data_IF_880786084191
#
_entry.id   IF_880786084191
#
_cell.length_a   1.000
_cell.length_b   1.000
_cell.length_c   1.000
_cell.angle_alpha   90.00
_cell.angle_beta   90.00
_cell.angle_gamma   90.00
#
_symmetry.space_group_name_H-M   'P 1'
#
loop_
_entity.id
_entity.type
_entity.pdbx_description
1 polymer ?
#
# COMPACT_ATOMS: atom_id res chain seq x y z
N UNK A 1 -5.12 -8.34 -66.19
CA UNK A 1 -6.47 -9.31 -66.54
C UNK A 1 -6.64 -10.00 -65.53
N UNK A 2 -7.84 -10.36 -65.01
CA UNK A 2 -8.67 -11.14 -64.02
C UNK A 2 -8.56 -12.35 -65.09
N UNK A 3 -8.71 -13.49 -63.85
CA UNK A 3 -10.17 -14.66 -64.81
C UNK A 3 -10.11 -15.66 -63.26
N UNK A 4 -11.68 -14.68 -63.43
CA UNK A 4 -12.73 -15.59 -62.71
C UNK A 4 -13.02 -17.19 -63.47
N UNK A 5 -14.02 -18.04 -62.85
CA UNK A 5 -14.47 -18.29 -62.59
C UNK A 5 -14.65 -19.95 -61.69
N UNK A 6 -15.23 -20.20 -60.43
CA UNK A 6 -16.67 -20.05 -60.07
C UNK A 6 -17.29 -21.59 -59.83
N UNK A 7 -17.38 -22.14 -58.60
CA UNK A 7 -18.51 -22.97 -58.53
C UNK A 7 -18.83 -24.09 -56.95
N UNK A 8 -19.87 -23.24 -56.00
CA UNK A 8 -20.06 -24.35 -55.01
C UNK A 8 -20.59 -25.75 -55.45
N UNK A 9 -20.58 -26.75 -54.54
CA UNK A 9 -21.71 -26.65 -53.46
C UNK A 9 -21.71 -27.28 -52.10
N UNK A 10 -22.41 -27.29 -51.67
CA UNK A 10 -23.28 -27.94 -50.50
C UNK A 10 -22.75 -28.22 -48.99
N UNK A 11 -23.47 -27.28 -48.18
CA UNK A 11 -24.12 -28.29 -46.66
C UNK A 11 -23.63 -29.41 -46.55
N UNK A 12 -23.34 -29.43 -45.39
CA UNK A 12 -23.79 -29.80 -43.56
C UNK A 12 -23.51 -31.11 -43.26
N UNK A 13 -23.48 -31.45 -41.72
CA UNK A 13 -24.36 -31.01 -41.08
C UNK A 13 -23.01 -30.39 -39.43
N UNK A 14 -23.53 -29.51 -38.70
CA UNK A 14 -23.45 -28.99 -37.06
C UNK A 14 -23.35 -30.50 -36.88
N UNK A 15 -22.45 -30.42 -35.08
CA UNK A 15 -21.78 -31.40 -34.63
C UNK A 15 -22.80 -30.12 -33.54
N UNK A 16 -23.63 -30.81 -32.38
CA UNK A 16 -24.16 -30.13 -31.52
C UNK A 16 -23.25 -29.73 -30.35
N UNK A 17 -23.03 -28.25 -30.20
CA UNK A 17 -22.02 -27.84 -28.69
C UNK A 17 -22.73 -27.43 -27.87
N UNK A 18 -22.63 -28.79 -27.05
CA UNK A 18 -23.51 -28.77 -25.95
C UNK A 18 -23.07 -29.85 -24.77
N UNK A 19 -21.72 -29.06 -24.02
CA UNK A 19 -21.43 -29.67 -23.44
C UNK A 19 -21.68 -29.16 -21.69
N UNK A 20 -22.86 -30.13 -21.67
CA UNK A 20 -24.06 -30.43 -20.66
C UNK A 20 -23.21 -31.28 -19.45
N UNK A 21 -22.55 -30.35 -18.84
CA UNK A 21 -21.74 -30.69 -17.55
C UNK A 21 -22.75 -30.20 -16.62
N UNK A 22 -23.41 -30.58 -15.77
CA UNK A 22 -24.03 -30.66 -14.09
C UNK A 22 -23.02 -29.74 -13.90
N UNK A 23 -23.04 -28.31 -14.10
CA UNK A 23 -22.25 -27.10 -12.87
C UNK A 23 -22.95 -28.26 -11.59
N UNK A 24 -21.20 -27.80 -11.08
CA UNK A 24 -21.36 -28.63 -9.44
C UNK A 24 -22.29 -27.04 -8.58
N UNK A 25 -22.71 -27.32 -7.59
CA UNK A 25 -23.32 -27.14 -6.48
C UNK A 25 -22.37 -25.70 -6.07
N UNK A 26 -21.43 -25.63 -6.13
CA UNK A 26 -20.19 -24.98 -6.00
C UNK A 26 -19.84 -24.01 -7.13
N UNK A 27 -19.81 -24.30 -8.20
CA UNK A 27 -19.65 -23.64 -8.79
C UNK A 27 -20.77 -22.37 -9.15
N UNK A 28 -21.62 -23.19 -9.14
CA UNK A 28 -23.05 -22.13 -9.07
C UNK A 28 -23.28 -20.85 -8.01
N UNK A 29 -22.80 -21.93 -7.12
CA UNK A 29 -23.01 -20.44 -5.98
C UNK A 29 -21.72 -19.44 -6.05
N UNK A 30 -20.68 -19.86 -6.32
CA UNK A 30 -19.44 -19.02 -6.81
C UNK A 30 -19.86 -17.71 -7.72
N UNK A 31 -20.35 -18.63 -8.62
CA UNK A 31 -21.35 -17.20 -10.02
C UNK A 31 -21.92 -16.90 -9.08
N UNK A 32 -22.46 -17.06 -8.36
CA UNK A 32 -24.70 -15.84 -7.66
C UNK A 32 -24.00 -15.76 -6.44
N UNK A 33 -22.47 -15.53 -5.87
CA UNK A 33 -21.83 -14.97 -4.19
C UNK A 33 -20.41 -14.17 -4.86
N UNK A 34 -19.71 -13.37 -4.33
CA UNK A 34 -18.38 -12.96 -3.97
C UNK A 34 -18.65 -13.75 -2.73
N UNK A 35 -16.95 -14.04 -2.48
CA UNK A 35 -15.92 -14.86 -1.80
C UNK A 35 -16.55 -14.36 -0.07
N UNK A 36 -16.28 -12.88 0.15
CA UNK A 36 -17.25 -11.99 1.05
C UNK A 36 -18.87 -12.65 1.38
N UNK A 37 -19.46 -12.59 0.57
CA UNK A 37 -21.37 -12.95 0.94
C UNK A 37 -21.27 -14.58 1.02
N UNK A 38 -20.24 -15.27 0.66
CA UNK A 38 -20.50 -16.64 1.50
C UNK A 38 -19.72 -16.90 2.36
N UNK A 39 -18.70 -16.38 3.17
CA UNK A 39 -18.53 -15.98 4.36
C UNK A 39 -19.35 -15.51 5.31
N UNK A 40 -20.16 -14.86 5.54
CA UNK A 40 -21.11 -13.85 6.00
C UNK A 40 -22.17 -14.91 6.30
N UNK A 41 -22.88 -15.52 4.88
CA UNK A 41 -23.66 -16.48 4.58
C UNK A 41 -23.46 -17.47 5.65
N UNK A 42 -21.89 -18.04 5.44
CA UNK A 42 -21.31 -19.56 6.52
C UNK A 42 -21.66 -19.34 8.23
N UNK A 43 -21.05 -18.15 8.31
CA UNK A 43 -21.50 -17.38 9.46
C UNK A 43 -22.04 -17.21 10.19
N UNK A 44 -23.79 -17.19 9.81
CA UNK A 44 -25.02 -17.01 10.04
C UNK A 44 -25.68 -18.02 9.93
N UNK A 45 -25.10 -19.03 8.96
CA UNK A 45 -26.04 -20.47 9.07
C UNK A 45 -27.30 -19.89 7.72
N UNK A 46 -26.62 -18.98 6.79
CA UNK A 46 -27.61 -18.59 5.70
C UNK A 46 -27.82 -19.24 4.61
N UNK A 47 -28.43 -19.93 3.73
CA UNK A 47 -28.63 -20.63 2.29
C UNK A 47 -28.38 -19.21 1.66
N UNK A 48 -27.71 -19.22 0.84
CA UNK A 48 -27.43 -18.37 -0.38
C UNK A 48 -28.40 -18.41 -1.34
N UNK A 49 -29.32 -19.72 -1.67
CA UNK A 49 -30.36 -19.78 -2.29
C UNK A 49 -31.93 -19.27 -2.11
N UNK A 50 -31.60 -18.96 -0.99
CA UNK A 50 -32.93 -18.14 -0.21
C UNK A 50 -32.39 -16.53 -0.10
N UNK A 51 -31.33 -16.21 -0.76
CA UNK A 51 -31.79 -14.72 -0.82
C UNK A 51 -31.52 -14.58 -1.94
N UNK A 52 -32.41 -13.66 -2.77
CA UNK A 52 -32.72 -12.82 -3.52
C UNK A 52 -31.68 -11.94 -3.93
N UNK A 53 -30.25 -11.94 -5.50
CA UNK A 53 -29.51 -11.03 -5.12
C UNK A 53 -30.08 -9.95 -6.66
N UNK A 54 -29.36 -8.74 -5.61
CA UNK A 54 -29.90 -7.59 -6.39
C UNK A 54 -28.66 -7.27 -7.90
N UNK A 55 -27.54 -7.90 -7.69
CA UNK A 55 -26.11 -7.68 -8.08
C UNK A 55 -26.28 -8.04 -9.93
N UNK A 56 -25.70 -7.68 -10.34
CA UNK A 56 -25.42 -8.20 -12.15
C UNK A 56 -25.22 -9.06 -12.25
N UNK A 57 -26.13 -9.61 -13.08
CA UNK A 57 -26.63 -11.18 -13.78
C UNK A 57 -27.24 -11.86 -11.75
N UNK A 58 -27.76 -11.21 -11.30
CA UNK A 58 -28.60 -12.16 -10.48
C UNK A 58 -27.63 -12.56 -9.33
N UNK A 59 -26.34 -11.88 -9.22
CA UNK A 59 -25.63 -12.03 -7.81
C UNK A 59 -26.21 -11.34 -6.46
N UNK A 60 -26.15 -12.29 -5.17
CA UNK A 60 -26.12 -11.74 -4.19
C UNK A 60 -25.09 -11.05 -3.46
N UNK A 61 -25.34 -9.62 -3.43
CA UNK A 61 -24.61 -8.53 -2.77
C UNK A 61 -24.39 -8.49 -1.55
N UNK A 62 -23.69 -8.10 -0.92
CA UNK A 62 -23.58 -7.50 0.74
C UNK A 62 -24.33 -7.16 1.25
N UNK A 63 -25.45 -6.32 0.46
CA UNK A 63 -26.71 -5.58 1.17
C UNK A 63 -28.02 -6.15 1.26
N UNK A 64 -27.64 -7.26 0.07
CA UNK A 64 -29.22 -8.49 0.15
C UNK A 64 -28.79 -9.70 0.92
N UNK A 65 -27.68 -9.86 1.37
CA UNK A 65 -27.77 -10.72 2.78
C UNK A 65 -27.78 -9.76 4.35
N UNK A 66 -27.24 -8.58 3.82
CA UNK A 66 -27.47 -7.75 5.12
C UNK A 66 -29.66 -7.50 5.64
N UNK A 67 -29.79 -7.36 4.38
CA UNK A 67 -31.11 -6.90 4.67
C UNK A 67 -32.25 -8.18 4.86
N UNK A 68 -31.98 -9.36 4.49
CA UNK A 68 -32.41 -11.14 4.67
C UNK A 68 -31.99 -10.98 6.29
N UNK A 69 -31.06 -11.17 6.42
CA UNK A 69 -30.77 -11.18 8.09
C UNK A 69 -31.28 -10.21 9.06
N UNK A 70 -31.48 -8.93 8.67
CA UNK A 70 -32.50 -8.00 9.46
C UNK A 70 -34.03 -8.33 8.68
N UNK A 71 -34.22 -8.96 7.94
CA UNK A 71 -36.00 -9.38 7.76
C UNK A 71 -36.37 -10.46 8.80
N UNK A 72 -34.93 -11.30 8.78
CA UNK A 72 -34.87 -12.84 9.28
C UNK A 72 -35.35 -12.36 10.81
N UNK A 73 -34.45 -11.74 11.69
CA UNK A 73 -34.50 -10.98 12.71
C UNK A 73 -36.14 -10.14 13.19
N UNK A 74 -36.41 -9.92 12.07
CA UNK A 74 -38.00 -9.04 12.23
C UNK A 74 -39.11 -9.37 12.65
N UNK A 75 -39.17 -11.33 12.03
CA UNK A 75 -40.25 -11.93 12.00
C UNK A 75 -40.56 -12.93 13.12
N UNK A 76 -41.45 -12.84 14.17
CA UNK A 76 -42.11 -13.18 15.36
C UNK A 76 -41.45 -14.68 15.24
N UNK A 77 -40.33 -15.05 15.83
CA UNK A 77 -40.49 -16.31 15.92
C UNK A 77 -41.19 -17.18 17.40
N UNK A 78 -41.97 -18.11 17.29
CA UNK A 78 -42.73 -18.89 17.94
C UNK A 78 -41.99 -19.20 18.93
N UNK A 79 -41.73 -19.39 20.38
CA UNK A 79 -41.18 -19.97 21.33
C UNK A 79 -41.15 -21.69 20.88
N UNK A 80 -40.09 -22.45 21.20
CA UNK A 80 -39.86 -23.48 21.31
C UNK A 80 -39.38 -24.16 22.99
N UNK A 81 -39.85 -25.71 23.22
CA UNK A 81 -40.32 -25.97 23.84
C UNK A 81 -38.60 -26.65 24.41
N UNK A 82 -38.43 -26.49 25.77
CA UNK A 82 -37.33 -26.89 26.06
C UNK A 82 -37.02 -28.96 26.41
N UNK A 83 -35.54 -28.94 25.92
CA UNK A 83 -35.55 -30.07 26.08
C UNK A 83 -33.52 -30.69 26.85
N UNK A 84 -33.11 -31.15 27.49
CA UNK A 84 -32.33 -30.74 28.18
C UNK A 84 -30.97 -31.29 27.95
N UNK A 85 -30.21 -30.17 29.14
CA UNK A 85 -28.39 -30.08 29.27
C UNK A 85 -27.77 -30.55 28.63
N UNK A 86 -26.73 -29.45 28.07
CA UNK A 86 -25.42 -30.06 27.71
C UNK A 86 -24.09 -29.68 28.25
N UNK A 87 -23.58 -29.81 29.29
CA UNK A 87 -22.80 -29.72 30.13
C UNK A 87 -22.32 -28.24 29.20
N UNK A 88 -22.14 -26.86 30.49
CA UNK A 88 -21.53 -25.63 30.17
C UNK A 88 -20.18 -25.60 29.74
N UNK A 89 -19.72 -25.41 28.27
CA UNK A 89 -18.34 -24.85 28.36
C UNK A 89 -18.36 -23.54 28.24
N UNK A 90 -17.37 -23.94 29.41
CA UNK A 90 -16.95 -22.37 30.14
C UNK A 90 -16.56 -20.92 28.75
N UNK A 91 -17.49 -20.39 28.84
CA UNK A 91 -17.41 -19.23 27.79
C UNK A 91 -16.17 -18.70 27.85
N UNK A 92 -15.09 -18.49 27.03
CA UNK A 92 -13.78 -18.02 27.16
C UNK A 92 -14.59 -16.37 26.68
N UNK A 93 -14.23 -15.54 27.64
CA UNK A 93 -14.36 -13.83 27.13
C UNK A 93 -14.60 -13.81 25.38
N UNK A 94 -15.93 -13.51 25.07
CA UNK A 94 -15.32 -13.17 23.63
C UNK A 94 -14.81 -11.65 24.06
N UNK A 95 -13.73 -11.53 23.64
CA UNK A 95 -13.25 -9.80 23.51
C UNK A 95 -13.86 -9.11 22.60
N UNK A 96 -14.19 -8.41 23.14
CA UNK A 96 -15.40 -7.28 22.58
C UNK A 96 -15.23 -6.87 20.88
N UNK A 97 -16.18 -7.15 19.96
CA UNK A 97 -15.97 -7.62 18.53
C UNK A 97 -16.20 -6.14 18.55
N UNK A 98 -14.70 -5.42 18.30
CA UNK A 98 -14.15 -4.38 17.60
C UNK A 98 -15.23 -3.85 15.99
N UNK A 99 -15.18 -3.15 16.48
CA UNK A 99 -15.89 -2.37 15.36
C UNK A 99 -14.88 -2.28 14.28
N UNK A 100 -15.08 -2.16 12.99
CA UNK A 100 -14.37 -2.36 12.01
C UNK A 100 -13.75 -0.92 11.91
N UNK A 101 -14.18 -0.14 12.07
CA UNK A 101 -13.61 1.59 12.73
C UNK A 101 -12.62 1.84 13.49
N UNK A 102 -13.09 0.87 14.71
CA UNK A 102 -11.89 0.68 15.38
C UNK A 102 -10.77 0.14 15.59
N UNK A 103 -11.26 -1.23 14.81
CA UNK A 103 -10.27 -2.33 13.78
C UNK A 103 -9.23 -1.22 13.01
N UNK A 104 -9.58 -0.45 12.19
CA UNK A 104 -8.53 0.18 11.17
C UNK A 104 -8.29 1.34 11.94
N UNK A 105 -8.75 1.61 12.89
CA UNK A 105 -8.42 3.15 13.44
C UNK A 105 -6.97 2.70 14.25
N UNK A 106 -7.05 1.47 15.28
CA UNK A 106 -6.00 1.11 15.92
C UNK A 106 -5.06 0.26 14.84
N UNK A 107 -5.20 -0.28 14.08
CA UNK A 107 -4.44 -0.90 12.90
C UNK A 107 -3.42 0.31 12.13
N UNK A 108 -4.14 1.50 11.93
CA UNK A 108 -3.25 2.59 10.82
C UNK A 108 -2.83 3.36 12.19
N UNK A 109 -3.57 3.52 13.55
CA UNK A 109 -3.01 4.29 14.43
C UNK A 109 -2.24 3.92 15.81
N UNK A 110 -1.66 2.58 15.91
CA UNK A 110 -1.18 2.30 17.28
C UNK A 110 -0.34 1.84 16.55
N UNK A 111 0.97 1.67 16.73
CA UNK A 111 1.95 0.59 16.16
C UNK A 111 2.60 -0.02 17.61
N UNK A 112 2.14 -1.51 17.73
CA UNK A 112 2.69 -2.22 19.00
C UNK A 112 3.49 -3.50 18.14
N UNK A 113 4.49 -2.79 18.59
CA UNK A 113 5.62 -4.33 18.67
C UNK A 113 5.30 -5.65 19.17
N UNK A 114 5.90 -6.68 18.63
CA UNK A 114 5.55 -7.93 19.49
C UNK A 114 6.20 -8.37 20.58
N UNK A 115 6.03 -8.31 21.86
CA UNK A 115 7.11 -8.82 22.99
C UNK A 115 7.17 -9.90 23.10
N UNK A 116 8.99 -10.29 23.26
CA UNK A 116 9.20 -11.58 23.28
C UNK A 116 9.99 -11.71 24.61
N UNK A 117 9.98 -13.26 25.61
CA UNK A 117 10.58 -13.08 26.81
C UNK A 117 11.69 -13.74 26.86
N UNK A 118 12.58 -12.39 28.05
CA UNK A 118 14.46 -12.52 27.92
C UNK A 118 14.59 -13.97 28.25
N UNK A 119 15.30 -14.32 27.70
CA UNK A 119 16.60 -15.79 28.07
C UNK A 119 17.27 -15.64 28.66
N UNK A 120 17.90 -16.82 29.57
CA UNK A 120 19.05 -16.73 30.47
C UNK A 120 20.62 -16.32 29.13
N UNK A 121 21.22 -15.70 29.48
CA UNK A 121 22.29 -15.53 28.70
C UNK A 121 21.82 -14.03 27.51
N UNK A 122 20.80 -13.26 27.41
CA UNK A 122 20.53 -12.66 26.25
C UNK A 122 21.15 -11.44 26.97
N UNK A 123 21.46 -10.45 26.24
CA UNK A 123 21.82 -8.89 26.20
C UNK A 123 20.54 -8.34 26.09
N UNK A 124 19.82 -7.39 26.49
CA UNK A 124 18.74 -6.35 26.72
C UNK A 124 19.45 -4.88 26.97
N UNK A 125 18.92 -4.16 25.82
CA UNK A 125 19.44 -2.64 25.72
C UNK A 125 18.25 -1.86 25.33
N UNK A 126 18.05 -0.90 26.53
CA UNK A 126 16.94 -0.14 25.60
C UNK A 126 17.38 1.06 24.75
N UNK A 127 16.01 1.01 23.65
CA UNK A 127 15.70 1.89 22.52
C UNK A 127 15.84 3.15 23.14
N UNK A 128 16.96 3.91 22.59
CA UNK A 128 16.66 5.84 22.29
C UNK A 128 15.67 6.08 21.83
N UNK A 129 15.09 7.35 22.05
CA UNK A 129 14.13 7.54 21.51
C UNK A 129 13.77 7.69 20.03
N UNK A 130 15.10 7.97 19.35
CA UNK A 130 14.81 7.94 17.85
C UNK A 130 14.91 7.03 17.40
N UNK A 131 15.21 5.47 17.44
CA UNK A 131 15.21 4.44 17.45
C UNK A 131 13.62 3.72 17.84
N UNK A 132 13.27 4.10 18.50
CA UNK A 132 11.95 3.85 19.07
C UNK A 132 10.60 4.29 18.01
N UNK A 133 11.17 5.82 17.49
CA UNK A 133 10.33 6.76 16.61
C UNK A 133 10.08 6.33 15.32
N UNK A 134 11.71 5.78 14.99
CA UNK A 134 12.21 5.04 13.24
C UNK A 134 11.62 3.87 13.47
N UNK A 135 11.48 3.15 14.60
CA UNK A 135 10.67 1.62 14.67
C UNK A 135 9.25 1.71 14.09
N UNK A 136 8.34 2.56 14.71
CA UNK A 136 7.42 2.60 14.84
C UNK A 136 6.80 3.58 13.39
N UNK A 137 7.88 4.53 12.43
CA UNK A 137 7.57 4.55 11.65
C UNK A 137 7.71 4.13 10.32
N UNK A 138 8.65 2.94 10.25
CA UNK A 138 8.92 1.79 9.70
C UNK A 138 8.03 0.91 9.39
N UNK A 139 7.29 0.59 10.89
CA UNK A 139 6.07 -0.62 10.58
C UNK A 139 4.85 0.64 10.07
N UNK A 140 4.74 1.45 10.24
CA UNK A 140 3.83 2.12 9.68
C UNK A 140 3.63 2.46 8.02
N UNK A 141 5.03 2.21 7.96
CA UNK A 141 5.27 2.60 6.15
C UNK A 141 5.23 1.31 5.75
N UNK A 142 5.13 0.42 6.01
CA UNK A 142 4.85 -1.20 5.87
C UNK A 142 3.47 -1.62 5.70
N UNK A 143 2.45 -1.35 6.85
CA UNK A 143 1.42 -1.62 6.60
C UNK A 143 0.47 -0.60 5.84
N UNK A 144 1.00 0.83 5.80
CA UNK A 144 0.26 1.52 4.25
C UNK A 144 0.46 1.52 3.41
N UNK A 145 1.87 1.61 3.15
CA UNK A 145 2.06 1.62 1.38
C UNK A 145 2.22 -0.34 0.90
N UNK A 146 1.26 -0.74 -0.20
CA UNK A 146 2.05 -1.74 -0.78
C UNK A 146 3.22 -1.31 -2.04
N UNK A 147 4.19 -1.94 -1.07
CA UNK A 147 5.66 -1.43 -1.74
C UNK A 147 5.85 -2.44 -2.92
N UNK A 148 6.25 -1.79 -4.17
CA UNK A 148 7.05 -2.57 -5.16
C UNK A 148 8.21 -2.23 -5.09
N UNK A 149 9.36 -3.20 -5.93
CA UNK A 149 10.58 -2.43 -6.33
C UNK A 149 11.20 -3.06 -7.66
N UNK A 150 11.66 -2.07 -8.26
CA UNK A 150 12.19 -2.25 -9.55
C UNK A 150 14.04 -1.49 -9.35
N UNK A 151 14.62 -2.37 -10.44
CA UNK A 151 15.87 -1.80 -10.36
C UNK A 151 16.41 -1.63 -11.80
N UNK A 152 16.81 -0.52 -11.92
CA UNK A 152 17.67 -0.46 -13.34
C UNK A 152 19.01 -0.10 -13.18
N UNK A 153 20.09 0.04 -14.20
CA UNK A 153 21.57 0.07 -14.40
C UNK A 153 21.91 1.25 -14.78
N UNK A 154 22.31 2.32 -14.28
CA UNK A 154 22.55 3.75 -15.28
C UNK A 154 24.24 3.62 -15.49
N UNK A 155 24.56 4.03 -16.93
CA UNK A 155 26.07 4.52 -16.61
C UNK A 155 26.44 6.06 -16.57
N UNK A 156 27.25 5.84 -15.03
CA UNK A 156 27.95 7.40 -14.69
C UNK A 156 28.94 8.22 -15.90
N UNK A 157 29.44 6.94 -17.20
CA UNK A 157 30.42 7.74 -17.60
C UNK A 157 30.29 9.18 -17.96
N UNK A 158 29.49 9.73 -18.89
CA UNK A 158 29.50 10.89 -18.87
C UNK A 158 29.37 11.88 -17.93
N UNK A 159 28.54 11.60 -16.57
CA UNK A 159 28.34 12.42 -15.38
C UNK A 159 29.83 12.51 -14.95
N UNK A 160 30.18 11.13 -14.73
CA UNK A 160 31.97 11.62 -14.29
C UNK A 160 33.09 12.65 -14.93
N UNK A 161 32.73 12.50 -16.33
CA UNK A 161 33.36 13.13 -16.90
C UNK A 161 33.37 14.86 -16.93
N UNK A 162 31.90 15.39 -17.15
CA UNK A 162 31.09 16.43 -16.76
C UNK A 162 31.89 16.55 -15.42
N UNK A 163 31.82 16.27 -14.56
CA UNK A 163 32.21 16.46 -12.75
C UNK A 163 33.73 16.65 -12.69
N UNK A 164 34.11 16.05 -13.53
CA UNK A 164 36.11 16.04 -13.36
C UNK A 164 36.23 17.53 -14.50
N UNK A 165 36.08 17.57 -15.05
CA UNK A 165 36.33 18.88 -16.25
C UNK A 165 35.38 19.92 -15.27
N UNK A 166 34.79 20.24 -14.55
CA UNK A 166 33.86 21.45 -14.01
C UNK A 166 34.58 21.23 -12.75
N UNK A 167 35.54 20.15 -12.01
CA UNK A 167 35.77 20.29 -10.89
C UNK A 167 36.42 21.70 -10.21
N UNK A 168 37.48 22.60 -11.01
CA UNK A 168 37.99 23.42 -10.63
C UNK A 168 37.13 24.17 -10.34
N UNK A 169 36.22 24.71 -11.49
CA UNK A 169 35.72 25.91 -11.41
C UNK A 169 34.08 26.08 -10.46
N UNK A 170 33.70 24.88 -10.00
CA UNK A 170 33.04 24.69 -8.85
C UNK A 170 34.02 24.54 -7.67
N UNK A 171 35.20 24.27 -7.34
CA UNK A 171 36.16 24.98 -5.96
C UNK A 171 35.97 26.03 -6.23
N UNK A 172 36.21 27.14 -7.12
CA UNK A 172 36.15 28.35 -6.95
C UNK A 172 35.28 29.11 -6.54
N UNK A 173 33.69 28.52 -6.79
CA UNK A 173 32.65 29.09 -6.23
C UNK A 173 32.15 28.17 -5.09
N UNK A 174 33.32 27.68 -4.38
CA UNK A 174 33.11 27.52 -3.12
C UNK A 174 32.42 26.05 -3.04
N UNK A 175 31.92 24.76 -3.88
CA UNK A 175 31.11 23.97 -4.00
C UNK A 175 31.92 22.61 -4.59
N UNK A 176 31.50 21.58 -4.22
CA UNK A 176 31.72 20.29 -4.43
C UNK A 176 30.56 19.50 -4.86
N UNK A 177 30.43 19.61 -6.28
CA UNK A 177 29.31 18.73 -6.90
C UNK A 177 29.74 17.06 -6.77
N UNK A 178 28.84 16.99 -5.75
CA UNK A 178 28.52 15.40 -5.87
C UNK A 178 27.68 14.30 -7.05
N UNK A 179 28.32 12.69 -7.18
CA UNK A 179 27.17 12.27 -7.82
C UNK A 179 25.91 12.21 -6.77
N UNK A 180 25.82 12.02 -6.07
CA UNK A 180 24.08 12.58 -5.37
C UNK A 180 23.65 13.88 -5.62
N UNK A 181 24.39 14.82 -6.05
CA UNK A 181 24.15 16.36 -5.86
C UNK A 181 23.69 15.82 -7.68
N UNK A 182 23.72 15.43 -8.58
CA UNK A 182 23.77 14.74 -10.01
C UNK A 182 21.71 14.32 -9.98
N UNK A 183 22.16 13.07 -9.04
CA UNK A 183 20.86 12.25 -8.65
C UNK A 183 19.76 13.08 -8.60
N UNK A 184 20.23 13.61 -7.76
CA UNK A 184 19.05 14.88 -6.65
C UNK A 184 18.21 15.48 -7.45
N UNK A 185 18.93 16.36 -8.35
CA UNK A 185 18.90 17.36 -9.52
C UNK A 185 17.99 16.83 -10.88
N UNK A 186 18.51 15.51 -10.70
CA UNK A 186 17.69 14.98 -11.81
C UNK A 186 16.28 13.97 -11.57
N UNK A 187 16.22 13.68 -10.06
CA UNK A 187 15.21 13.46 -9.50
C UNK A 187 14.10 14.67 -9.56
N UNK A 188 14.51 15.75 -9.06
CA UNK A 188 13.48 16.94 -9.14
C UNK A 188 13.12 17.31 -10.03
N UNK A 189 13.88 17.05 -11.55
CA UNK A 189 13.52 17.66 -12.49
C UNK A 189 12.24 16.41 -13.34
N UNK A 190 12.50 15.25 -12.76
CA UNK A 190 12.01 14.11 -13.11
C UNK A 190 10.57 14.39 -12.63
N UNK A 191 10.50 14.39 -11.48
CA UNK A 191 9.13 15.16 -10.66
C UNK A 191 8.29 15.96 -11.01
N UNK A 192 8.98 16.60 -11.44
CA UNK A 192 7.74 18.09 -12.72
C UNK A 192 7.21 17.47 -13.33
N UNK A 193 8.19 16.60 -14.37
CA UNK A 193 7.31 15.54 -15.80
C UNK A 193 6.45 14.60 -14.92
N UNK A 194 6.37 13.87 -13.99
CA UNK A 194 5.82 12.90 -13.69
C UNK A 194 4.94 12.84 -12.19
N UNK A 195 4.24 14.36 -12.25
CA UNK A 195 3.44 14.57 -11.16
C UNK A 195 2.36 13.28 -10.06
N UNK A 196 2.37 12.63 -11.03
CA UNK A 196 1.49 10.81 -10.58
C UNK A 196 3.01 10.58 -8.94
N UNK A 197 3.87 10.52 -9.96
CA UNK A 197 5.04 10.29 -8.49
C UNK A 197 5.44 10.95 -7.31
N UNK A 198 5.12 12.38 -7.30
CA UNK A 198 4.74 13.14 -6.56
C UNK A 198 3.72 13.59 -5.88
N UNK A 199 2.94 12.44 -5.97
CA UNK A 199 1.27 12.20 -5.15
C UNK A 199 1.36 11.77 -4.10
N UNK A 200 0.27 11.52 -2.94
CA UNK A 200 -0.01 11.14 -1.62
C UNK A 200 -1.44 10.43 -2.23
N UNK A 201 -1.96 9.90 -1.51
CA UNK A 201 -3.38 9.29 -1.27
C UNK A 201 -3.44 9.79 0.08
N UNK A 202 -5.00 10.16 0.41
CA UNK A 202 -5.60 10.85 1.38
C UNK A 202 -7.10 10.25 1.34
N UNK A 203 -7.95 9.01 2.07
CA UNK A 203 -9.13 9.19 1.83
C UNK A 203 -8.93 8.55 0.72
N UNK A 204 -10.05 8.60 0.02
CA UNK A 204 -10.59 8.32 -1.49
C UNK A 204 -10.07 9.29 -2.27
N UNK A 205 -8.75 10.00 -1.89
CA UNK A 205 -8.52 11.11 -2.78
C UNK A 205 -7.27 11.08 -2.99
N UNK A 206 -6.69 11.72 -4.48
CA UNK A 206 -5.11 11.66 -4.89
C UNK A 206 -4.84 12.82 -4.93
N UNK A 207 -3.96 13.43 -4.24
CA UNK A 207 -3.41 14.97 -3.78
C UNK A 207 -2.19 14.51 -4.76
N UNK A 208 -1.90 15.86 -5.87
CA UNK A 208 -0.60 15.63 -6.17
C UNK A 208 0.05 17.34 -5.97
N UNK A 209 0.77 17.16 -5.67
CA UNK A 209 2.18 18.22 -4.89
C UNK A 209 2.78 19.04 -6.29
N UNK A 210 2.32 20.28 -5.59
CA UNK A 210 3.23 21.27 -6.91
C UNK A 210 4.62 21.27 -6.56
N UNK A 211 4.76 21.86 -5.01
CA UNK A 211 6.39 21.58 -5.10
C UNK A 211 7.12 20.87 -5.08
N UNK A 212 8.35 20.79 -5.17
CA UNK A 212 9.06 19.65 -4.78
C UNK A 212 9.89 19.65 -4.03
N UNK A 213 9.82 18.96 -2.95
CA UNK A 213 11.03 18.66 -1.84
C UNK A 213 11.70 17.40 -1.86
N UNK A 214 13.02 17.62 -1.20
CA UNK A 214 13.70 16.20 -1.35
C UNK A 214 14.09 15.84 0.15
N UNK A 215 13.62 14.85 0.70
CA UNK A 215 14.52 14.19 1.87
C UNK A 215 15.69 13.72 1.49
N UNK A 216 17.05 13.94 2.06
CA UNK A 216 17.89 13.33 2.04
C UNK A 216 18.84 12.58 3.01
N UNK A 217 18.75 11.27 2.77
CA UNK A 217 19.27 10.39 4.00
C UNK A 217 20.56 11.11 4.03
N UNK A 218 21.05 11.11 5.90
CA UNK A 218 22.77 11.35 6.29
C UNK A 218 22.60 10.85 7.06
N UNK A 219 23.57 9.50 7.31
CA UNK A 219 24.06 8.94 8.08
C UNK A 219 24.44 10.00 9.72
N UNK A 220 24.76 9.38 10.49
CA UNK A 220 24.86 9.88 11.60
C UNK A 220 25.83 8.63 12.45
N UNK A 221 26.98 9.22 13.36
CA UNK A 221 27.51 8.70 14.61
C UNK A 221 27.01 8.73 15.82
N UNK A 222 26.17 8.24 16.38
CA UNK A 222 25.35 7.43 16.04
C UNK A 222 23.90 7.67 15.45
N UNK A 223 23.17 6.88 14.16
CA UNK A 223 22.08 7.26 14.05
C UNK A 223 21.85 7.68 12.22
N UNK A 224 20.21 8.18 12.40
CA UNK A 224 20.25 8.63 10.60
C UNK A 224 19.11 9.87 10.41
N UNK A 225 19.43 10.88 10.60
CA UNK A 225 18.43 11.84 9.92
C UNK A 225 18.50 12.36 8.32
N UNK A 226 16.76 12.88 8.20
CA UNK A 226 16.61 13.33 6.80
C UNK A 226 16.31 14.64 7.02
N UNK A 227 17.21 15.57 6.35
CA UNK A 227 17.04 17.26 6.27
C UNK A 227 16.32 17.26 4.92
N UNK A 228 15.55 18.04 4.56
CA UNK A 228 14.55 18.70 3.44
C UNK A 228 15.05 19.33 2.54
N UNK A 229 15.42 19.74 1.39
CA UNK A 229 15.51 20.31 0.48
C UNK A 229 14.15 20.80 -0.31
N UNK A 230 14.12 22.01 0.50
CA UNK A 230 12.78 22.63 -0.13
C UNK A 230 12.84 23.48 -1.73
N UNK A 231 11.41 23.39 -2.38
CA UNK A 231 11.74 23.60 -3.58
C UNK A 231 13.02 23.06 -4.61
N UNK A 232 13.37 22.04 -4.31
CA UNK A 232 14.41 20.96 -5.33
C UNK A 232 14.67 21.32 -6.73
N UNK A 233 13.19 21.62 -7.39
CA UNK A 233 13.18 21.71 -8.40
C UNK A 233 13.53 23.30 -9.63
N UNK A 234 13.45 24.29 -8.68
CA UNK A 234 13.59 25.30 -8.93
C UNK A 234 15.35 25.89 -8.77
N UNK A 235 16.03 24.65 -7.83
CA UNK A 235 17.25 24.72 -7.52
C UNK A 235 18.32 24.57 -9.32
N UNK A 236 19.18 25.15 -9.25
CA UNK A 236 20.65 24.22 -10.28
C UNK A 236 21.42 23.22 -9.83
N UNK A 237 22.24 22.87 -10.57
CA UNK A 237 22.48 21.48 -9.82
C UNK A 237 23.85 22.31 -9.15
N UNK A 238 24.35 23.25 -9.11
CA UNK A 238 25.32 23.82 -7.89
C UNK A 238 24.53 23.83 -7.05
N UNK A 239 23.35 24.83 -7.10
CA UNK A 239 22.00 25.09 -5.90
C UNK A 239 21.97 23.85 -5.15
N UNK A 240 21.76 23.17 -5.76
CA UNK A 240 21.30 21.22 -5.36
C UNK A 240 22.25 20.88 -4.38
N UNK A 241 23.55 20.99 -4.93
CA UNK A 241 24.90 20.21 -4.17
C UNK A 241 25.06 21.05 -2.86
N UNK A 242 25.05 22.55 -2.94
CA UNK A 242 25.04 23.61 -1.78
C UNK A 242 24.37 23.25 -0.55
N UNK A 243 23.07 22.96 -0.56
CA UNK A 243 22.10 22.57 0.03
C UNK A 243 22.07 21.00 0.70
N UNK A 244 23.30 20.50 -0.32
CA UNK A 244 22.92 18.69 0.31
C UNK A 244 24.37 19.52 1.36
N UNK A 245 25.43 19.52 1.22
CA UNK A 245 26.33 19.91 1.80
C UNK A 245 26.53 20.85 3.04
N UNK A 246 25.46 21.97 2.80
CA UNK A 246 25.04 22.24 3.83
C UNK A 246 24.43 22.01 5.09
N UNK A 247 23.08 21.50 4.36
CA UNK A 247 22.00 20.00 5.22
C UNK A 247 22.63 18.92 5.97
N UNK A 248 23.76 18.67 5.62
CA UNK A 248 24.55 17.66 5.91
C UNK A 248 25.72 17.70 6.70
N UNK A 249 25.90 18.72 6.45
CA UNK A 249 27.04 19.49 7.92
C UNK A 249 25.97 20.23 8.99
N UNK A 250 25.17 20.40 8.62
CA UNK A 250 24.36 20.81 9.93
C UNK A 250 23.60 19.61 11.13
N UNK A 251 23.28 18.78 10.15
CA UNK A 251 22.66 17.58 10.64
C UNK A 251 23.89 16.59 11.33
N UNK A 252 25.39 16.36 10.60
CA UNK A 252 26.42 15.59 12.02
C UNK A 252 26.99 16.77 12.74
N UNK A 253 26.29 17.81 12.44
CA UNK A 253 26.75 18.78 13.92
C UNK A 253 25.66 18.67 14.65
N UNK A 254 24.18 18.21 14.69
CA UNK A 254 23.26 18.27 15.51
C UNK A 254 22.56 19.96 15.22
N UNK A 255 22.82 20.96 13.98
CA UNK A 255 21.95 22.10 14.05
C UNK A 255 21.18 21.97 13.36
N UNK A 256 20.02 21.16 13.06
CA UNK A 256 18.93 20.89 12.09
C UNK A 256 18.28 21.89 12.86
N UNK A 257 17.70 22.26 12.14
CA UNK A 257 16.14 22.95 12.90
C UNK A 257 14.87 22.06 12.73
N UNK A 258 13.27 21.78 13.59
CA UNK A 258 12.57 21.09 12.94
C UNK A 258 11.83 21.14 12.12
N UNK A 259 11.81 22.24 11.23
CA UNK A 259 11.26 22.46 10.32
C UNK A 259 12.18 22.15 8.98
N UNK A 260 12.97 22.08 9.18
CA UNK A 260 14.25 21.11 8.06
C UNK A 260 14.71 19.28 8.31
N UNK A 261 13.44 19.08 8.92
CA UNK A 261 13.19 17.15 9.28
C UNK A 261 11.66 16.90 8.54
N UNK A 262 11.47 17.90 8.27
CA UNK A 262 9.58 17.82 7.97
C UNK A 262 9.44 18.03 6.40
N UNK A 263 8.57 17.27 5.50
CA UNK A 263 7.74 17.71 4.30
C UNK A 263 8.44 17.86 3.52
N UNK A 264 9.42 16.28 3.44
CA UNK A 264 9.68 15.45 2.41
C UNK A 264 8.67 15.00 1.72
#
# INVERSE_FOLDING_TARGET
>A
QPVEAGAEPAAEPAAPSGDGREETADERLRRRSTPLVRRIAAEHDVDLSDVEGSGRAGRVTKQDIMAYLERRGAEPEAAPAEAPGKPAREAVPAGGAMGADELWSRFYGEVQHPEWPVREGDRVESMDRIRKLTADHMVLAKRVAPHVHSFIEIDFTRIDRIRRENKAKWAEQGNKVSYTAFVAWAVAKALQEFPQVNGTVSGDQLIFRGNINLGIAVDLDPGLIVPVIRDADDLTLVGVSKRILDLAGRARNRKLKPDEIQGA
#
